data_IF_379299033526
#
_entry.id   IF_379299033526
#
_cell.length_a   1.000
_cell.length_b   1.000
_cell.length_c   1.000
_cell.angle_alpha   90.00
_cell.angle_beta   90.00
_cell.angle_gamma   90.00
#
_symmetry.space_group_name_H-M   'P 1'
#
loop_
_entity.id
_entity.type
_entity.pdbx_description
1 polymer ?
#
# COMPACT_ATOMS: atom_id res chain seq x y z
N UNK A 1 -8.74 -4.47 -7.94
CA UNK A 1 -7.33 -3.76 -7.68
C UNK A 1 -6.58 -3.82 -7.01
N UNK A 2 -5.12 -3.78 -7.19
CA UNK A 2 -4.42 -4.38 -6.18
C UNK A 2 -3.98 -2.89 -5.96
N UNK A 3 -3.94 -3.02 -4.03
CA UNK A 3 -3.14 -1.45 -3.40
C UNK A 3 -2.04 -2.09 -2.89
N UNK A 4 -1.51 -0.98 -2.16
CA UNK A 4 -0.63 -1.17 -1.45
C UNK A 4 -1.04 -0.27 -0.39
N UNK A 5 -1.02 -0.96 0.84
CA UNK A 5 -1.49 -0.05 2.10
C UNK A 5 0.09 0.23 2.81
N UNK A 6 0.06 1.23 2.98
CA UNK A 6 1.17 2.35 3.89
C UNK A 6 0.60 2.49 5.01
N UNK A 7 -0.11 2.52 5.60
CA UNK A 7 -1.05 3.11 7.18
C UNK A 7 0.14 3.52 7.59
N UNK A 8 1.62 2.47 7.88
CA UNK A 8 2.51 2.40 8.91
C UNK A 8 3.79 3.45 8.51
N UNK A 9 3.79 3.97 7.55
CA UNK A 9 4.91 4.55 6.96
C UNK A 9 4.84 6.19 7.28
N UNK A 10 5.75 6.66 7.01
CA UNK A 10 5.33 8.42 7.02
C UNK A 10 5.75 9.20 5.65
N UNK A 11 6.48 9.46 5.07
CA UNK A 11 6.78 10.00 3.70
C UNK A 11 8.59 9.21 2.70
N UNK A 12 7.61 9.10 1.41
CA UNK A 12 8.62 9.36 0.35
C UNK A 12 7.94 8.98 -0.93
N UNK A 13 8.93 7.72 -1.62
CA UNK A 13 8.10 6.85 -2.85
C UNK A 13 8.49 5.39 -2.86
N UNK A 14 7.90 5.13 -3.82
CA UNK A 14 7.45 3.33 -3.91
C UNK A 14 7.67 3.39 -5.41
N UNK A 15 8.02 1.65 -5.23
CA UNK A 15 8.23 1.42 -6.53
C UNK A 15 7.74 -0.42 -7.25
N UNK A 16 7.54 -0.73 -7.42
CA UNK A 16 7.15 -1.93 -8.06
C UNK A 16 7.81 -2.37 -9.52
N UNK A 17 8.48 -3.34 -8.84
CA UNK A 17 10.05 -3.80 -10.68
C UNK A 17 10.22 -2.51 -11.09
N UNK A 18 10.50 -2.04 -10.44
CA UNK A 18 11.13 -0.51 -10.98
C UNK A 18 10.60 0.45 -11.55
N UNK A 19 9.04 0.12 -11.70
CA UNK A 19 8.33 1.43 -11.38
C UNK A 19 7.22 2.46 -10.62
N UNK A 20 7.86 3.71 -10.54
CA UNK A 20 7.26 3.90 -9.90
C UNK A 20 5.66 4.21 -9.47
N UNK A 21 5.09 3.87 -8.42
CA UNK A 21 3.76 4.15 -7.84
C UNK A 21 3.62 5.34 -7.52
N UNK A 22 4.82 6.56 -7.28
CA UNK A 22 4.38 7.53 -7.17
C UNK A 22 4.37 7.90 -5.41
N UNK A 23 4.86 8.96 -5.05
CA UNK A 23 4.95 9.90 -3.67
C UNK A 23 3.82 9.01 -2.78
N UNK A 24 4.35 8.77 -1.55
CA UNK A 24 3.57 8.96 -0.42
C UNK A 24 3.95 9.88 0.84
N UNK A 25 2.74 10.70 1.23
CA UNK A 25 2.94 11.10 2.97
C UNK A 25 1.32 11.05 3.73
N UNK A 26 2.17 10.27 4.18
CA UNK A 26 1.01 9.89 5.39
C UNK A 26 1.21 10.82 6.76
N UNK A 27 2.51 11.30 6.95
CA UNK A 27 2.54 12.25 7.97
C UNK A 27 1.32 12.93 7.69
N UNK A 28 1.67 13.70 6.55
CA UNK A 28 0.73 14.87 6.52
C UNK A 28 -0.95 14.48 6.92
N UNK A 29 -1.22 14.91 7.28
CA UNK A 29 -2.65 14.80 8.66
C UNK A 29 -3.84 15.76 8.05
N UNK A 30 -5.11 15.78 7.55
CA UNK A 30 -5.77 16.67 7.67
C UNK A 30 -6.46 17.30 9.28
N UNK A 31 -7.13 17.85 8.78
CA UNK A 31 -7.55 18.68 10.45
C UNK A 31 -8.48 17.47 11.19
N UNK A 32 -8.65 16.69 10.89
CA UNK A 32 -9.59 15.17 11.60
C UNK A 32 -8.09 14.72 12.45
N UNK A 33 -6.66 14.46 12.05
CA UNK A 33 -5.99 13.93 12.48
C UNK A 33 -5.69 12.41 11.21
N UNK A 34 -6.16 12.44 10.19
CA UNK A 34 -5.85 11.15 9.57
C UNK A 34 -5.19 11.36 8.30
N UNK A 35 -4.36 10.46 8.01
CA UNK A 35 -4.02 10.74 6.38
C UNK A 35 -4.88 11.23 5.20
N UNK A 36 -4.50 11.49 4.57
CA UNK A 36 -5.17 11.99 3.10
C UNK A 36 -5.74 10.89 2.47
N UNK A 37 -4.53 10.46 1.86
CA UNK A 37 -4.06 8.85 1.40
C UNK A 37 -3.57 7.32 2.06
N UNK A 38 -3.87 6.75 2.09
CA UNK A 38 -3.17 5.38 3.27
C UNK A 38 -2.95 4.39 1.80
N UNK A 39 -4.02 4.28 1.09
CA UNK A 39 -3.91 3.11 -0.10
C UNK A 39 -3.29 3.88 -1.44
N UNK A 40 -2.17 2.96 -1.73
CA UNK A 40 -1.75 3.06 -3.43
C UNK A 40 -2.14 2.73 -4.46
N UNK A 41 -2.77 2.55 -5.61
CA UNK A 41 -2.49 1.94 -6.70
C UNK A 41 -1.29 1.15 -7.24
N UNK A 42 -1.67 0.03 -7.35
CA UNK A 42 -0.80 -0.57 -8.00
C UNK A 42 -0.95 -1.22 -9.52
N UNK A 43 -0.96 -0.84 -11.06
CA UNK A 43 -0.90 -1.15 -11.91
C UNK A 43 -0.87 -2.14 -12.21
N UNK A 44 -1.59 -3.30 -12.58
CA UNK A 44 -1.42 -4.48 -12.81
C UNK A 44 -0.39 -5.28 -13.95
N UNK A 45 -0.02 -4.48 -14.80
CA UNK A 45 1.14 -3.83 -16.05
C UNK A 45 2.02 -4.53 -15.17
N UNK A 46 2.13 -3.61 -14.17
CA UNK A 46 3.08 -3.67 -13.19
C UNK A 46 4.10 -4.95 -12.31
N UNK A 47 2.88 -6.02 -12.47
CA UNK A 47 3.00 -7.16 -11.61
C UNK A 47 3.35 -7.90 -12.49
N UNK A 48 4.29 -9.43 -12.55
CA UNK A 48 5.06 -10.45 -12.67
C UNK A 48 3.52 -11.15 -11.75
N UNK A 49 3.90 -12.85 -12.10
CA UNK A 49 2.66 -13.89 -11.95
C UNK A 49 3.28 -14.44 -10.39
N UNK A 50 4.59 -13.89 -10.40
CA UNK A 50 5.86 -14.22 -9.09
C UNK A 50 6.94 -13.60 -8.63
N UNK A 51 7.24 -13.35 -8.04
CA UNK A 51 9.25 -12.58 -7.60
C UNK A 51 8.79 -11.19 -7.97
N UNK A 52 7.97 -10.66 -7.43
CA UNK A 52 7.79 -8.96 -7.58
C UNK A 52 8.85 -8.69 -6.32
N UNK A 53 9.21 -7.44 -7.12
CA UNK A 53 10.22 -6.41 -6.13
C UNK A 53 9.45 -5.27 -5.56
N UNK A 54 9.17 -4.78 -4.33
CA UNK A 54 8.88 -3.86 -3.54
C UNK A 54 9.58 -2.99 -3.28
N UNK A 55 9.98 -1.95 -3.55
CA UNK A 55 10.97 -1.10 -3.38
C UNK A 55 10.30 0.27 -2.01
N UNK A 56 10.74 0.55 -1.66
CA UNK A 56 10.28 1.68 -0.84
C UNK A 56 11.96 2.81 -0.08
N UNK A 57 11.40 4.03 -0.70
CA UNK A 57 12.53 4.95 0.43
C UNK A 57 11.50 5.89 0.67
N UNK A 58 12.23 5.71 2.30
CA UNK A 58 11.28 6.68 3.42
C UNK A 58 12.41 7.82 3.82
N UNK A 59 11.47 8.93 4.12
CA UNK A 59 11.94 10.12 4.56
C UNK A 59 11.91 10.64 5.86
N UNK A 60 10.81 9.92 6.54
CA UNK A 60 10.74 10.75 8.04
C UNK A 60 10.27 9.55 8.34
N UNK A 61 10.88 7.78 8.95
CA UNK A 61 10.36 6.97 9.44
C UNK A 61 9.03 6.03 9.23
N UNK A 62 8.96 5.02 9.57
CA UNK A 62 8.15 4.25 9.34
C UNK A 62 7.89 2.45 9.77
N UNK A 63 7.24 1.87 10.16
CA UNK A 63 6.69 0.66 9.97
C UNK A 63 6.92 -0.68 9.26
N UNK A 64 8.10 -0.66 8.12
CA UNK A 64 7.83 -1.73 7.47
C UNK A 64 7.04 -3.28 7.84
N UNK A 65 7.11 -3.36 8.47
CA UNK A 65 6.08 -4.99 8.86
C UNK A 65 4.56 -4.29 8.97
N UNK A 66 4.15 -3.29 9.14
CA UNK A 66 2.92 -2.55 8.99
C UNK A 66 2.49 -2.72 7.17
N UNK A 67 3.08 -2.58 6.40
CA UNK A 67 2.95 -2.91 4.57
C UNK A 67 2.38 -4.03 4.69
N UNK A 68 0.77 -3.52 3.82
CA UNK A 68 -0.07 -5.14 2.79
C UNK A 68 -0.33 -4.65 1.52
N UNK A 69 -0.13 -5.82 0.84
CA UNK A 69 -0.88 -5.65 -0.08
C UNK A 69 -2.27 -6.46 -0.29
N UNK A 70 -3.41 -5.65 -0.50
CA UNK A 70 -5.12 -5.99 -0.63
C UNK A 70 -5.16 -5.94 -1.77
N UNK A 71 -6.53 -6.17 -2.13
CA UNK A 71 -7.72 -6.06 -3.12
C UNK A 71 -8.58 -5.17 -3.17
N UNK A 72 -9.23 -4.30 -3.85
CA UNK A 72 -10.39 -3.33 -3.48
C UNK A 72 -11.54 -4.40 -4.43
N UNK A 73 -12.47 -5.08 -3.95
CA UNK A 73 -13.68 -5.25 -4.16
C UNK A 73 -15.14 -4.38 -4.27
N UNK A 74 -15.97 -3.90 -5.17
CA UNK A 74 -17.17 -3.36 -4.83
C UNK A 74 -18.36 -4.33 -4.94
N UNK A 75 -19.17 -4.39 -3.44
CA UNK A 75 -20.28 -4.78 -3.69
C UNK A 75 -21.44 -4.03 -3.78
N UNK A 76 -22.13 -4.31 -4.54
CA UNK A 76 -23.27 -3.27 -4.94
C UNK A 76 -24.10 -3.71 -3.95
N UNK A 77 -24.97 -3.44 -3.17
CA UNK A 77 -25.98 -3.79 -2.04
C UNK A 77 -26.87 -2.67 -2.95
N UNK A 78 -27.90 -3.15 -3.22
CA UNK A 78 -29.00 -2.86 -3.56
C UNK A 78 -29.68 -2.51 -2.11
N UNK A 79 -30.23 -1.61 -1.90
CA UNK A 79 -31.03 -1.16 -0.67
C UNK A 79 -32.55 -2.01 -0.75
N UNK A 80 -32.42 -3.13 -1.00
CA UNK A 80 -33.71 -4.20 -0.62
C UNK A 80 -33.32 -5.29 -0.02
N UNK A 81 -32.18 -5.43 0.22
CA UNK A 81 -31.61 -6.42 0.96
C UNK A 81 -31.24 -5.74 2.76
N UNK A 82 -31.63 -6.12 3.33
CA UNK A 82 -30.88 -6.04 4.96
C UNK A 82 -29.43 -7.24 4.99
N UNK A 83 -28.63 -7.09 4.36
CA UNK A 83 -27.09 -7.52 4.64
C UNK A 83 -26.27 -6.88 5.52
N UNK A 84 -25.78 -6.72 6.47
CA UNK A 84 -25.06 -6.39 7.00
C UNK A 84 -23.13 -6.99 6.01
N UNK A 85 -23.26 -6.09 4.62
CA UNK A 85 -21.94 -6.37 4.67
C UNK A 85 -20.60 -6.03 5.06
N UNK A 86 -20.02 -6.98 5.40
CA UNK A 86 -18.56 -6.86 5.68
C UNK A 86 -17.38 -6.87 4.58
N UNK A 87 -17.11 -5.49 4.25
CA UNK A 87 -15.80 -5.45 3.28
C UNK A 87 -14.82 -6.32 3.57
N UNK A 88 -14.58 -7.88 2.73
CA UNK A 88 -14.04 -8.32 3.08
C UNK A 88 -12.28 -7.81 2.36
N UNK A 89 -11.09 -7.13 3.08
CA UNK A 89 -9.99 -7.13 2.97
C UNK A 89 -9.69 -8.48 2.83
N UNK A 90 -9.01 -9.09 1.97
CA UNK A 90 -7.63 -10.24 2.04
C UNK A 90 -6.44 -9.69 1.78
N UNK A 91 -5.98 -9.56 3.27
CA UNK A 91 -4.71 -9.42 3.38
C UNK A 91 -3.50 -10.01 2.76
N UNK A 92 -2.79 -9.85 1.92
CA UNK A 92 -1.53 -10.52 2.03
C UNK A 92 -0.62 -9.90 2.64
N UNK A 93 0.11 -10.86 3.02
CA UNK A 93 1.15 -10.34 4.07
C UNK A 93 2.41 -10.39 3.46
N UNK A 94 3.23 -9.62 2.72
CA UNK A 94 4.41 -9.43 2.43
C UNK A 94 5.40 -9.60 3.28
N UNK A 95 6.28 -10.86 3.35
CA UNK A 95 7.51 -11.45 3.81
C UNK A 95 8.70 -10.23 3.15
N UNK A 96 8.45 -9.28 4.17
CA UNK A 96 9.63 -8.46 3.43
C UNK A 96 11.10 -9.02 4.42
N UNK A 97 11.94 -9.08 3.80
CA UNK A 97 13.30 -9.78 4.43
C UNK A 97 14.28 -8.80 4.58
N UNK A 98 14.55 -8.80 5.86
CA UNK A 98 15.63 -7.85 6.99
C UNK A 98 16.36 -7.99 6.11
N UNK A 99 16.63 -7.75 4.66
CA UNK A 99 17.81 -7.60 4.14
C UNK A 99 17.82 -6.00 3.53
N UNK A 100 18.70 -4.85 4.66
CA UNK A 100 19.27 -3.70 3.86
C UNK A 100 19.85 -3.17 3.00
N UNK A 101 19.14 -4.12 1.30
CA UNK A 101 19.88 -4.02 0.79
C UNK A 101 19.72 -2.10 -0.09
N UNK A 102 20.18 -1.12 1.11
CA UNK A 102 19.49 0.12 0.84
C UNK A 102 21.14 0.33 -0.31
N UNK A 103 20.76 0.47 -1.11
CA UNK A 103 21.31 0.85 -2.39
C UNK A 103 22.10 2.67 -2.18
N UNK A 104 23.19 2.87 -1.84
CA UNK A 104 23.88 4.01 -1.22
C UNK A 104 22.88 5.44 -2.64
N UNK A 105 22.82 6.31 -1.81
CA UNK A 105 22.96 7.74 -2.90
C UNK A 105 24.29 8.41 -2.77
N UNK A 106 24.66 8.48 -3.78
CA UNK A 106 25.98 9.60 -4.32
C UNK A 106 25.32 10.92 -4.29
#
# INVERSE_FOLDING_TARGET
PVVLNLSAMGKGEAWVNGQSIGRYWLSLLTAQGKPSQTLYHVPRSFLKTSDNLLVLLEETGGDPLGISVDTISTTYTDSSDNVNTISSTKRIHCHLNNDPKIIEQH
#
